data_IF_119134818233
#
_entry.id   IF_119134818233
#
_cell.length_a   1.000
_cell.length_b   1.000
_cell.length_c   1.000
_cell.angle_alpha   90.00
_cell.angle_beta   90.00
_cell.angle_gamma   90.00
#
_symmetry.space_group_name_H-M   'P 1'
#
loop_
_entity.id
_entity.type
_entity.pdbx_description
1 polymer ?
#
# COMPACT_ATOMS: atom_id res chain seq x y z
N UNK A 1 44.05 18.40 -12.49
CA UNK A 1 43.46 17.72 -10.96
C UNK A 1 42.06 18.11 -10.95
N UNK A 2 41.20 17.24 -11.26
CA UNK A 2 40.70 16.28 -10.15
C UNK A 2 39.67 17.52 -9.41
N UNK A 3 38.09 16.78 -9.36
CA UNK A 3 37.60 15.62 -9.80
C UNK A 3 36.43 15.65 -10.32
N UNK A 4 35.70 15.43 -11.27
CA UNK A 4 34.46 14.58 -11.78
C UNK A 4 34.22 13.37 -10.80
N UNK A 5 33.36 13.88 -9.82
CA UNK A 5 33.07 12.91 -8.64
C UNK A 5 31.32 12.72 -8.76
N UNK A 6 31.02 11.30 -8.86
CA UNK A 6 30.04 10.73 -8.81
C UNK A 6 28.35 11.19 -9.68
N UNK A 7 28.23 10.30 -10.81
CA UNK A 7 27.40 9.74 -11.04
C UNK A 7 26.59 8.67 -9.61
N UNK A 8 25.07 8.99 -9.91
CA UNK A 8 24.23 8.59 -10.40
C UNK A 8 22.55 8.33 -8.98
N UNK A 9 22.17 8.20 -8.99
CA UNK A 9 20.84 8.42 -8.04
C UNK A 9 20.67 6.71 -7.79
N UNK A 10 21.01 6.25 -6.51
CA UNK A 10 20.38 4.66 -6.24
C UNK A 10 19.78 5.19 -4.46
N UNK A 11 18.56 5.93 -4.80
CA UNK A 11 17.72 5.65 -3.59
C UNK A 11 17.27 4.29 -3.63
N UNK A 12 17.85 3.22 -3.33
CA UNK A 12 17.39 2.35 -3.28
C UNK A 12 16.44 2.16 -1.99
N UNK A 13 15.07 2.08 -2.48
CA UNK A 13 14.22 1.25 -1.43
C UNK A 13 13.12 2.13 -0.73
N UNK A 14 13.16 3.59 -1.59
CA UNK A 14 11.74 4.14 -0.84
C UNK A 14 10.60 4.35 -1.95
N UNK A 15 9.77 2.96 -1.69
CA UNK A 15 8.36 2.71 -2.17
C UNK A 15 7.93 3.65 -1.52
N UNK A 16 7.85 4.44 -0.54
CA UNK A 16 7.24 5.75 -0.23
C UNK A 16 7.49 6.91 -0.95
N UNK A 17 8.00 6.81 -2.31
CA UNK A 17 8.55 8.44 -2.24
C UNK A 17 8.63 7.58 -3.94
N UNK A 18 8.36 7.23 -4.67
CA UNK A 18 7.91 7.14 -6.19
C UNK A 18 7.16 8.13 -7.27
N UNK A 19 7.58 9.21 -7.85
CA UNK A 19 6.89 10.29 -8.08
C UNK A 19 5.66 9.67 -9.07
N UNK A 20 4.38 8.62 -8.67
CA UNK A 20 3.52 8.26 -10.37
C UNK A 20 2.62 9.51 -10.10
N UNK A 21 3.00 10.83 -10.66
CA UNK A 21 1.52 11.49 -11.14
C UNK A 21 0.37 11.40 -10.47
N UNK A 22 0.51 11.04 -9.40
CA UNK A 22 -0.95 11.28 -8.39
C UNK A 22 -0.29 11.74 -6.90
N UNK A 23 -0.73 12.73 -6.91
CA UNK A 23 -0.62 13.50 -5.35
C UNK A 23 -1.25 12.34 -4.47
N UNK A 24 -0.17 11.60 -3.99
CA UNK A 24 -0.21 10.41 -3.19
C UNK A 24 -0.56 11.41 -1.50
N UNK A 25 -2.02 11.55 -1.67
CA UNK A 25 -2.31 11.81 0.01
C UNK A 25 -1.32 11.47 0.82
N UNK A 26 -1.60 11.89 2.20
CA UNK A 26 -0.76 11.45 3.37
C UNK A 26 -1.73 9.95 3.60
N UNK A 27 -2.85 9.61 3.53
CA UNK A 27 -3.58 8.14 3.51
C UNK A 27 -3.13 7.17 2.82
N UNK A 28 -2.38 7.25 1.51
CA UNK A 28 -2.03 6.07 0.10
C UNK A 28 -1.38 5.83 1.05
N UNK A 29 -0.10 6.87 1.23
CA UNK A 29 1.30 6.78 2.21
C UNK A 29 0.97 6.37 3.27
N UNK A 30 0.14 5.87 4.06
CA UNK A 30 -0.44 5.24 5.29
C UNK A 30 -0.71 4.17 4.96
N UNK A 31 -1.47 4.04 4.21
CA UNK A 31 -2.08 2.81 3.34
C UNK A 31 -1.08 1.70 3.17
N UNK A 32 -0.28 2.09 2.50
CA UNK A 32 0.92 1.84 1.91
C UNK A 32 2.16 0.85 3.19
N UNK A 33 2.07 1.89 3.74
CA UNK A 33 2.71 1.58 4.82
C UNK A 33 2.35 0.26 6.02
N UNK A 34 0.73 0.57 5.75
CA UNK A 34 -0.04 -0.92 6.33
C UNK A 34 0.25 -2.00 5.88
N UNK A 35 -0.10 -2.02 4.47
CA UNK A 35 0.12 -3.12 3.66
C UNK A 35 1.45 -3.57 4.02
N UNK A 36 2.58 -2.78 4.00
CA UNK A 36 4.12 -3.51 4.01
C UNK A 36 4.35 -4.26 5.84
N UNK A 37 3.42 -3.86 6.60
CA UNK A 37 3.52 -4.40 7.90
C UNK A 37 2.83 -5.74 8.08
N UNK A 38 2.20 -5.85 6.64
CA UNK A 38 1.73 -7.49 6.53
C UNK A 38 2.50 -8.00 5.79
N UNK A 39 2.49 -9.83 6.48
CA UNK A 39 3.32 -10.50 6.07
C UNK A 39 2.90 -11.03 4.91
N UNK A 40 4.74 -11.43 3.94
CA UNK A 40 4.02 -12.03 2.80
C UNK A 40 2.95 -13.15 2.36
N UNK A 41 3.26 -14.26 3.73
CA UNK A 41 1.83 -15.09 3.45
C UNK A 41 0.50 -14.74 3.78
N UNK A 42 -0.03 -13.62 4.73
CA UNK A 42 -0.70 -13.31 5.00
C UNK A 42 -1.41 -12.42 3.65
N UNK A 43 -0.81 -11.55 2.71
CA UNK A 43 -1.07 -11.23 1.00
C UNK A 43 -1.01 -12.33 0.14
N UNK A 44 -0.39 -13.88 0.32
CA UNK A 44 -0.69 -14.78 -0.76
C UNK A 44 -2.18 -15.50 0.05
N UNK A 45 -3.25 -14.90 1.06
CA UNK A 45 -4.17 -15.65 1.36
C UNK A 45 -5.46 -14.99 0.30
N UNK A 46 -4.96 -13.45 0.34
CA UNK A 46 -5.93 -12.61 -0.65
C UNK A 46 -6.12 -12.91 -1.75
N UNK A 47 -7.58 -13.47 -1.99
CA UNK A 47 -7.66 -13.72 -3.59
C UNK A 47 -8.80 -12.60 -4.27
N UNK A 48 -8.51 -12.41 -5.44
CA UNK A 48 -9.21 -11.01 -6.21
C UNK A 48 -10.59 -11.45 -6.57
N UNK A 49 -10.61 -12.31 -5.92
CA UNK A 49 -12.49 -13.09 -6.40
C UNK A 49 -13.11 -12.75 -5.08
N UNK A 50 -12.49 -12.32 -3.92
CA UNK A 50 -13.65 -12.16 -2.75
C UNK A 50 -14.11 -11.29 -2.81
N UNK A 51 -15.37 -11.17 -2.04
CA UNK A 51 -16.30 -10.13 -1.43
C UNK A 51 -15.42 -9.08 -0.61
N UNK A 52 -16.35 -8.07 -0.97
CA UNK A 52 -15.99 -6.69 -0.14
C UNK A 52 -16.36 -7.37 1.35
N UNK A 53 -16.88 -8.33 1.97
CA UNK A 53 -17.43 -8.70 3.05
C UNK A 53 -16.17 -9.48 3.85
N UNK A 54 -15.56 -10.27 2.56
CA UNK A 54 -14.77 -11.59 2.71
C UNK A 54 -13.30 -10.80 3.10
N UNK A 55 -13.13 -9.65 1.93
CA UNK A 55 -11.49 -8.99 2.64
C UNK A 55 -11.71 -8.31 3.66
N UNK A 56 -13.44 -7.48 4.35
CA UNK A 56 -12.94 -6.69 5.20
C UNK A 56 -12.83 -8.10 6.80
N UNK A 57 -13.48 -9.14 6.93
CA UNK A 57 -13.35 -10.29 7.24
C UNK A 57 -12.15 -11.03 7.58
N UNK A 58 -11.04 -10.80 6.14
CA UNK A 58 -10.00 -11.43 6.20
C UNK A 58 -8.75 -10.68 7.14
N UNK A 59 -9.24 -9.20 6.43
CA UNK A 59 -8.23 -8.18 7.09
C UNK A 59 -8.26 -7.76 8.53
N UNK A 60 -9.62 -7.64 9.46
CA UNK A 60 -10.06 -7.81 10.40
C UNK A 60 -9.88 -6.73 11.37
N UNK A 61 -9.01 -5.48 10.16
CA UNK A 61 -9.01 -4.05 10.74
C UNK A 61 -9.60 -3.09 10.21
N UNK A 62 -10.66 -3.79 9.37
CA UNK A 62 -11.71 -2.76 8.86
C UNK A 62 -13.02 -2.43 10.18
N UNK A 63 -13.60 -1.23 10.47
CA UNK A 63 -14.54 -0.63 11.03
C UNK A 63 -15.54 -1.55 10.85
N UNK A 64 -17.05 -1.31 11.10
CA UNK A 64 -17.86 -1.95 11.05
C UNK A 64 -18.96 -0.81 10.01
N UNK A 65 -18.18 0.16 9.33
CA UNK A 65 -19.10 0.52 8.55
C UNK A 65 -18.44 0.54 7.17
N UNK A 66 -17.75 -0.16 6.95
CA UNK A 66 -16.73 -0.80 5.79
C UNK A 66 -15.77 0.08 5.84
N UNK A 67 -15.25 0.52 6.31
CA UNK A 67 -13.59 1.39 6.05
C UNK A 67 -12.34 1.06 6.68
N UNK A 68 -11.64 1.26 6.32
CA UNK A 68 -10.27 0.39 7.12
C UNK A 68 -9.73 1.15 8.35
N UNK A 69 -9.34 0.83 9.13
CA UNK A 69 -9.10 1.24 10.66
C UNK A 69 -7.61 1.57 10.47
N UNK A 70 -7.42 2.60 9.76
CA UNK A 70 -6.16 3.54 9.22
C UNK A 70 -5.97 4.89 10.22
N UNK A 71 -4.88 4.88 10.77
CA UNK A 71 -4.50 5.32 11.90
C UNK A 71 -3.68 7.17 11.49
N UNK A 72 -4.45 8.20 11.68
CA UNK A 72 -3.89 9.74 10.55
C UNK A 72 -4.25 9.69 9.35
N UNK A 73 -5.37 9.58 8.46
CA UNK A 73 -5.65 9.38 7.40
C UNK A 73 -6.58 11.08 7.01
N UNK A 74 -6.60 11.14 6.51
CA UNK A 74 -7.25 12.70 6.04
C UNK A 74 -8.50 12.54 5.20
N UNK A 75 -8.37 10.89 4.65
CA UNK A 75 -10.19 10.32 4.16
C UNK A 75 -10.47 9.18 4.71
N UNK A 76 -11.39 8.77 4.81
CA UNK A 76 -11.91 7.33 5.21
C UNK A 76 -11.58 6.44 3.97
N UNK A 77 -10.52 4.77 4.15
CA UNK A 77 -10.55 4.08 2.77
C UNK A 77 -11.36 3.14 3.13
N UNK A 78 -12.50 3.29 1.84
CA UNK A 78 -13.08 1.61 1.83
C UNK A 78 -12.73 0.63 1.38
N UNK A 79 -13.34 -0.67 1.43
CA UNK A 79 -12.49 -1.50 0.68
C UNK A 79 -12.50 -1.60 -0.51
N UNK A 80 -12.81 -0.86 -1.72
CA UNK A 80 -12.25 -0.73 -3.10
C UNK A 80 -11.59 -0.19 -3.15
N UNK A 81 -10.88 1.04 -2.30
CA UNK A 81 -9.81 1.28 -2.42
C UNK A 81 -8.49 0.73 -1.35
N UNK A 82 -9.12 0.31 -0.99
CA UNK A 82 -7.92 -0.80 -0.32
C UNK A 82 -7.82 -2.24 -1.16
N UNK A 83 -8.30 -3.17 -1.79
CA UNK A 83 -8.04 -3.73 -2.67
C UNK A 83 -7.61 -3.25 -4.38
N UNK A 84 -7.80 -1.76 -4.70
CA UNK A 84 -6.83 -1.17 -5.47
C UNK A 84 -5.78 -1.27 -4.95
N UNK A 85 -5.15 -0.98 -3.92
CA UNK A 85 -4.08 -0.47 -3.61
C UNK A 85 -3.24 -1.63 -3.15
N UNK A 86 -4.13 -2.94 -2.98
CA UNK A 86 -3.57 -4.08 -2.39
C UNK A 86 -3.39 -4.59 -3.52
N UNK A 87 -3.60 -4.65 -4.82
CA UNK A 87 -3.28 -5.31 -6.15
C UNK A 87 -2.16 -4.72 -6.71
N UNK A 88 -1.89 -3.12 -6.29
CA UNK A 88 -0.39 -2.33 -6.84
C UNK A 88 0.78 -3.17 -5.98
N UNK A 89 0.15 -3.42 -4.94
CA UNK A 89 1.37 -3.69 -4.17
C UNK A 89 1.69 -5.10 -4.05
N UNK A 90 0.91 -6.30 -4.18
CA UNK A 90 1.53 -7.33 -5.04
C UNK A 90 1.93 -7.62 -6.29
N UNK A 91 1.29 -6.67 -6.87
CA UNK A 91 2.37 -6.21 -8.31
C UNK A 91 3.80 -6.12 -8.39
N UNK A 92 3.62 -5.42 -7.38
CA UNK A 92 5.23 -4.98 -7.05
C UNK A 92 5.72 -5.59 -6.42
N UNK A 93 5.51 -6.64 -5.40
CA UNK A 93 5.95 -7.27 -4.61
C UNK A 93 6.22 -8.70 -5.55
N UNK A 94 5.34 -8.78 -6.76
CA UNK A 94 5.96 -9.76 -7.77
C UNK A 94 5.26 -11.42 -6.80
N UNK A 95 4.66 -11.19 -5.93
CA UNK A 95 4.24 -12.36 -5.01
C UNK A 95 3.39 -13.17 -5.55
#
# INVERSE_FOLDING_TARGET
>A
MIGSEYASPTDDGQYEHLPTSLQMDETDINLRAYLSRLSDEHLREYQSDWTDEEVIQWDGNFRSDGNLMLVCCERDVDVTEFRRVLKEHLEYRKI
#
